data_IF_956216296957
#
_entry.id   IF_956216296957
#
_cell.length_a   1.000
_cell.length_b   1.000
_cell.length_c   1.000
_cell.angle_alpha   90.00
_cell.angle_beta   90.00
_cell.angle_gamma   90.00
#
_symmetry.space_group_name_H-M   'P 1'
#
loop_
_entity.id
_entity.type
_entity.pdbx_description
1 polymer ?
#
# COMPACT_ATOMS: atom_id res chain seq x y z
N UNK A 1 -10.07 47.69 -49.76
CA UNK A 1 -9.70 48.20 -48.17
C UNK A 1 -11.87 48.52 -47.89
N UNK A 2 -11.89 47.81 -46.67
CA UNK A 2 -12.90 47.72 -45.94
C UNK A 2 -12.85 46.77 -44.58
N UNK A 3 -12.24 47.04 -43.34
CA UNK A 3 -12.15 45.73 -42.25
C UNK A 3 -13.69 45.71 -42.02
N UNK A 4 -14.18 44.68 -41.50
CA UNK A 4 -15.08 44.43 -40.46
C UNK A 4 -14.36 43.42 -39.72
N UNK A 5 -14.30 43.73 -38.47
CA UNK A 5 -13.35 43.00 -37.08
C UNK A 5 -14.72 42.16 -36.67
N UNK A 6 -14.06 41.19 -36.24
CA UNK A 6 -14.44 40.16 -34.94
C UNK A 6 -15.63 39.73 -34.65
N UNK A 7 -15.30 38.12 -34.92
CA UNK A 7 -16.08 37.40 -33.92
C UNK A 7 -15.06 36.08 -33.40
N UNK A 8 -14.31 36.34 -32.79
CA UNK A 8 -13.78 34.89 -31.99
C UNK A 8 -14.33 33.79 -31.65
N UNK A 9 -14.83 32.70 -32.55
CA UNK A 9 -14.63 31.71 -31.76
C UNK A 9 -13.54 30.44 -31.35
N UNK A 10 -13.76 30.37 -30.21
CA UNK A 10 -12.68 29.94 -29.46
C UNK A 10 -12.70 28.20 -30.50
N UNK A 11 -12.24 27.59 -31.14
CA UNK A 11 -11.66 26.15 -31.30
C UNK A 11 -10.32 26.06 -30.50
N UNK A 12 -10.62 26.04 -28.94
CA UNK A 12 -9.66 25.66 -28.42
C UNK A 12 -9.43 24.33 -28.24
N UNK A 13 -9.27 23.18 -29.05
CA UNK A 13 -9.46 21.82 -29.26
C UNK A 13 -8.92 21.24 -27.94
N UNK A 14 -10.13 20.14 -27.54
CA UNK A 14 -10.79 19.73 -26.12
C UNK A 14 -8.71 18.85 -26.23
N UNK A 15 -8.13 19.16 -25.26
CA UNK A 15 -6.85 18.36 -25.02
C UNK A 15 -7.74 17.22 -24.12
N UNK A 16 -7.73 15.95 -24.45
CA UNK A 16 -7.80 14.98 -23.91
C UNK A 16 -6.70 14.54 -23.51
N UNK A 17 -6.63 15.12 -22.07
CA UNK A 17 -5.41 14.33 -21.06
C UNK A 17 -5.55 12.89 -20.95
N UNK A 18 -5.30 12.25 -21.79
CA UNK A 18 -4.66 10.57 -21.62
C UNK A 18 -3.70 10.95 -19.63
N UNK A 19 -4.08 11.04 -18.80
CA UNK A 19 -3.30 11.04 -17.38
C UNK A 19 -3.34 9.06 -17.87
N UNK A 20 -2.07 9.25 -18.62
CA UNK A 20 -0.92 7.83 -18.43
C UNK A 20 -0.78 8.10 -16.89
N UNK A 21 -1.54 7.01 -16.25
CA UNK A 21 -1.64 6.69 -14.98
C UNK A 21 0.28 6.33 -15.09
N UNK A 22 1.21 6.72 -14.31
CA UNK A 22 2.57 5.91 -14.81
C UNK A 22 2.43 4.36 -14.14
N UNK A 23 2.41 3.49 -14.99
CA UNK A 23 2.52 2.04 -14.65
C UNK A 23 3.85 1.65 -14.93
N UNK A 24 4.37 2.27 -13.75
CA UNK A 24 5.50 2.28 -13.58
C UNK A 24 5.65 1.24 -12.40
N UNK A 25 5.21 -0.14 -12.78
CA UNK A 25 4.87 -1.75 -12.37
C UNK A 25 5.80 -2.07 -12.00
N UNK A 26 7.24 -1.15 -11.65
CA UNK A 26 8.26 -1.47 -10.62
C UNK A 26 6.96 -2.04 -9.59
N UNK A 27 7.18 -3.30 -9.09
CA UNK A 27 7.14 -4.00 -8.35
C UNK A 27 6.91 -3.54 -6.60
N UNK A 28 6.65 -2.47 -6.22
CA UNK A 28 6.40 -1.43 -5.27
C UNK A 28 5.61 -2.07 -3.83
N UNK A 29 5.94 -3.38 -3.65
CA UNK A 29 5.76 -4.13 -2.29
C UNK A 29 5.78 -2.96 -1.27
N UNK A 30 4.81 -3.47 -0.80
CA UNK A 30 4.68 -2.18 0.43
C UNK A 30 5.38 -2.32 1.53
N UNK A 31 5.72 -1.26 1.85
CA UNK A 31 6.85 -0.68 3.06
C UNK A 31 6.65 -1.74 3.90
N UNK A 32 7.62 -2.57 4.89
CA UNK A 32 7.09 -2.90 5.90
C UNK A 32 7.29 -1.83 7.12
N UNK A 33 6.06 -1.89 7.68
CA UNK A 33 5.53 -0.93 8.55
C UNK A 33 6.19 -1.72 10.45
N UNK A 34 7.01 -1.29 11.33
CA UNK A 34 7.13 -1.57 12.74
C UNK A 34 5.73 -1.52 13.32
N UNK A 35 5.50 -2.56 13.42
CA UNK A 35 4.27 -2.67 14.84
C UNK A 35 4.57 -2.18 16.37
N UNK A 36 4.26 -1.18 16.85
CA UNK A 36 3.70 -0.84 17.96
C UNK A 36 2.82 -1.28 19.01
N UNK A 37 2.99 -1.06 20.01
CA UNK A 37 1.71 -1.40 21.13
C UNK A 37 0.63 -0.56 20.60
N UNK A 38 0.93 0.93 20.53
CA UNK A 38 0.06 1.92 20.79
C UNK A 38 -0.55 2.11 19.25
N UNK A 39 -0.38 0.92 18.18
CA UNK A 39 -0.66 1.08 16.99
C UNK A 39 -1.84 0.63 16.90
N UNK A 40 -2.90 1.43 16.18
CA UNK A 40 -4.16 1.20 15.81
C UNK A 40 -4.31 1.27 14.32
N UNK A 41 -4.54 -0.43 14.26
CA UNK A 41 -4.08 -1.23 13.07
C UNK A 41 -5.70 -1.50 12.25
N UNK A 42 -6.16 -0.75 11.37
CA UNK A 42 -7.24 -1.17 10.68
C UNK A 42 -7.24 -2.44 9.91
N UNK A 43 -7.46 -3.67 10.38
CA UNK A 43 -7.24 -4.96 9.47
C UNK A 43 -8.77 -5.21 8.93
N UNK A 44 -8.63 -5.51 7.73
CA UNK A 44 -10.18 -5.60 7.13
C UNK A 44 -9.72 -7.30 6.62
N UNK A 45 -8.86 -7.69 5.97
CA UNK A 45 -8.57 -8.76 5.56
C UNK A 45 -6.91 -9.68 5.90
N UNK A 46 -6.81 -10.24 6.62
CA UNK A 46 -5.78 -10.97 6.28
C UNK A 46 -5.20 -11.46 5.40
N UNK A 47 -4.26 -11.62 4.46
CA UNK A 47 -3.73 -11.88 3.30
C UNK A 47 -2.61 -13.29 3.66
N UNK A 48 -1.74 -13.02 4.46
CA UNK A 48 -0.76 -14.24 4.49
C UNK A 48 0.08 -14.01 5.87
N UNK A 49 1.06 -14.65 6.84
CA UNK A 49 1.78 -14.81 8.02
C UNK A 49 2.81 -15.67 7.52
N UNK A 50 4.02 -15.04 8.29
CA UNK A 50 4.80 -15.80 8.49
C UNK A 50 4.59 -17.05 9.35
N UNK A 51 5.50 -18.09 8.83
CA UNK A 51 5.84 -19.17 10.07
C UNK A 51 6.44 -18.66 11.01
N UNK A 52 6.38 -19.32 12.38
CA UNK A 52 7.14 -19.28 13.54
C UNK A 52 8.32 -20.11 13.70
N UNK A 53 9.46 -20.12 14.20
CA UNK A 53 10.09 -21.15 14.04
C UNK A 53 9.88 -21.88 15.22
N UNK A 54 10.41 -22.81 15.30
CA UNK A 54 10.80 -23.88 16.66
C UNK A 54 11.64 -23.52 17.44
N UNK A 55 11.95 -22.64 17.93
CA UNK A 55 12.67 -21.67 18.91
C UNK A 55 12.38 -21.48 19.87
N UNK A 56 13.11 -21.13 21.11
CA UNK A 56 12.63 -20.87 22.35
C UNK A 56 13.03 -19.25 22.66
N UNK A 57 13.00 -18.44 21.91
CA UNK A 57 13.27 -17.08 22.02
C UNK A 57 12.17 -16.23 21.08
N UNK A 58 12.60 -14.97 21.15
CA UNK A 58 11.24 -13.74 21.14
C UNK A 58 12.10 -13.13 19.11
N UNK A 59 11.19 -14.06 18.01
CA UNK A 59 11.83 -13.82 17.04
C UNK A 59 10.70 -12.73 15.84
N UNK A 60 11.26 -12.00 14.90
CA UNK A 60 10.47 -11.15 14.16
C UNK A 60 9.34 -12.27 13.19
N UNK A 61 8.48 -11.74 13.14
CA UNK A 61 7.00 -12.02 12.62
C UNK A 61 6.21 -11.27 11.44
N UNK A 62 6.16 -11.36 10.21
CA UNK A 62 5.18 -10.78 9.21
C UNK A 62 3.98 -10.70 9.18
N UNK A 63 3.17 -10.11 8.76
CA UNK A 63 1.67 -10.41 8.53
C UNK A 63 1.50 -8.97 7.49
N UNK A 64 0.94 -9.67 6.24
CA UNK A 64 0.20 -9.11 5.28
C UNK A 64 -1.25 -8.95 5.34
N UNK A 65 -1.90 -7.67 5.27
CA UNK A 65 -2.86 -7.66 5.34
C UNK A 65 -3.50 -6.53 4.49
N UNK A 66 -4.59 -6.12 4.44
CA UNK A 66 -5.74 -5.32 2.99
C UNK A 66 -6.97 -4.36 4.59
N UNK A 67 -6.58 -3.08 4.29
CA UNK A 67 -6.93 -2.48 4.85
C UNK A 67 -8.91 -1.94 4.87
N UNK A 68 -9.39 -1.44 5.42
CA UNK A 68 -10.95 -1.04 5.18
C UNK A 68 -11.08 -0.55 3.81
N UNK A 69 -9.87 0.01 3.61
CA UNK A 69 -10.09 0.96 2.63
C UNK A 69 -9.25 -0.30 0.38
N UNK A 70 -8.73 -0.66 0.88
CA UNK A 70 -8.42 -1.94 0.18
C UNK A 70 -6.94 -1.84 -0.13
N UNK A 71 -5.96 -1.33 0.77
CA UNK A 71 -4.69 -1.08 0.71
C UNK A 71 -4.06 -1.92 1.39
N UNK A 72 -2.50 -2.92 0.84
CA UNK A 72 -2.12 -3.23 1.15
C UNK A 72 -0.76 -3.32 1.88
N UNK A 73 -0.78 -3.83 3.29
CA UNK A 73 -0.04 -3.65 4.34
C UNK A 73 1.07 -4.26 4.51
N UNK A 74 2.27 -4.89 4.90
CA UNK A 74 3.49 -5.59 5.18
C UNK A 74 3.85 -5.35 6.82
N UNK A 75 3.02 -6.03 7.94
CA UNK A 75 3.68 -5.00 9.26
C UNK A 75 4.37 -6.28 9.89
N UNK A 76 5.64 -6.16 10.17
CA UNK A 76 6.42 -6.58 11.27
C UNK A 76 6.10 -6.64 12.19
N UNK A 77 5.98 -7.57 13.39
CA UNK A 77 6.25 -7.69 14.56
C UNK A 77 6.76 -8.76 15.50
N UNK A 78 6.93 -9.29 16.93
CA UNK A 78 7.85 -9.92 17.43
C UNK A 78 7.03 -11.30 18.11
N UNK A 79 6.97 -11.69 17.87
CA UNK A 79 6.15 -13.48 18.65
C UNK A 79 7.06 -14.40 19.43
N UNK A 80 6.79 -15.00 20.26
CA UNK A 80 7.54 -16.30 20.89
C UNK A 80 7.81 -17.40 20.04
N UNK A 81 8.96 -17.75 19.90
CA UNK A 81 8.73 -19.17 18.99
C UNK A 81 8.44 -20.56 19.17
N UNK A 82 8.00 -21.09 18.51
CA UNK A 82 7.40 -22.33 19.12
C UNK A 82 8.17 -23.63 20.41
N UNK A 83 9.53 -23.32 20.40
CA UNK A 83 10.13 -24.26 20.57
C UNK A 83 10.11 -24.41 22.19
N UNK A 84 9.42 -24.04 23.01
CA UNK A 84 9.48 -23.81 24.38
C UNK A 84 8.01 -24.75 24.62
N UNK A 85 8.99 -25.61 25.31
CA UNK A 85 8.03 -26.68 26.22
C UNK A 85 8.45 -26.37 27.88
N UNK A 86 7.58 -26.03 28.25
CA UNK A 86 7.53 -25.92 29.59
C UNK A 86 7.91 -24.84 30.44
N UNK A 87 7.45 -23.90 30.64
CA UNK A 87 8.08 -22.47 31.33
C UNK A 87 8.45 -22.70 32.58
#
# INVERSE_FOLDING_TARGET
MKALLVLALSSLCATAMADEIPTDVASQQPPVEEYSYSSDLDIAKVISMSEVPDVCEVVPARMEYEDSKGLRHILQYRVMGNGCSNG
#
